data_IF_221052641088
#
_entry.id   IF_221052641088
#
_cell.length_a   1.000
_cell.length_b   1.000
_cell.length_c   1.000
_cell.angle_alpha   90.00
_cell.angle_beta   90.00
_cell.angle_gamma   90.00
#
_symmetry.space_group_name_H-M   'P 1'
#
loop_
_entity.id
_entity.type
_entity.pdbx_description
1 polymer ?
#
# COMPACT_ATOMS: atom_id res chain seq x y z
N UNK A 1 3.37 4.36 -16.71
CA UNK A 1 2.64 3.78 -15.81
C UNK A 1 3.22 3.61 -14.64
N UNK A 2 2.41 4.53 -13.72
CA UNK A 2 2.91 4.85 -12.34
C UNK A 2 2.59 3.35 -11.09
N UNK A 3 3.59 2.88 -10.45
CA UNK A 3 3.24 2.40 -9.43
C UNK A 3 3.46 2.59 -8.17
N UNK A 4 2.62 2.04 -7.68
CA UNK A 4 2.57 2.16 -5.94
C UNK A 4 2.58 0.67 -5.05
N UNK A 5 4.33 0.90 -4.54
CA UNK A 5 3.95 0.02 -3.55
C UNK A 5 3.49 -0.21 -2.19
N UNK A 6 3.17 -1.64 -1.88
CA UNK A 6 2.89 -1.78 -0.54
C UNK A 6 3.94 -1.36 0.24
N UNK A 7 3.59 -1.10 1.10
CA UNK A 7 4.59 -0.95 2.52
C UNK A 7 5.18 -2.00 3.43
N UNK A 8 6.14 -2.69 3.42
CA UNK A 8 6.49 -3.94 4.26
C UNK A 8 5.65 -5.23 4.11
N UNK A 9 5.26 -6.05 2.83
CA UNK A 9 4.47 -6.66 2.21
C UNK A 9 5.23 -8.07 2.71
N UNK A 10 4.54 -8.85 3.09
CA UNK A 10 5.61 -10.54 3.23
C UNK A 10 5.26 -11.80 2.37
N UNK A 11 5.70 -12.46 2.02
CA UNK A 11 5.76 -13.42 0.78
C UNK A 11 4.92 -14.34 1.46
N UNK A 12 4.80 -14.53 2.73
CA UNK A 12 3.95 -16.06 3.21
C UNK A 12 4.59 -15.77 5.02
N UNK A 13 3.59 -15.56 6.12
CA UNK A 13 4.30 -16.17 7.27
C UNK A 13 4.98 -17.48 7.62
N UNK A 14 4.00 -18.38 6.69
CA UNK A 14 4.50 -19.92 6.68
C UNK A 14 5.95 -20.28 5.79
N UNK A 15 6.06 -19.61 5.05
CA UNK A 15 7.52 -19.86 4.28
C UNK A 15 8.68 -19.18 5.33
N UNK A 16 7.98 -17.78 5.46
CA UNK A 16 8.97 -16.69 6.60
C UNK A 16 9.72 -18.02 8.13
N UNK A 17 8.24 -18.92 8.16
CA UNK A 17 8.79 -19.38 9.70
C UNK A 17 9.85 -20.77 8.76
N UNK A 18 9.16 -21.32 7.74
CA UNK A 18 10.01 -22.35 7.16
C UNK A 18 11.60 -22.12 6.34
N UNK A 19 12.06 -20.64 6.48
CA UNK A 19 13.50 -20.51 5.73
C UNK A 19 14.15 -19.90 7.44
N UNK A 20 13.46 -19.19 8.35
CA UNK A 20 13.52 -19.52 9.74
C UNK A 20 14.28 -20.49 10.49
N UNK A 21 13.50 -21.88 10.18
CA UNK A 21 13.77 -23.23 10.74
C UNK A 21 15.34 -23.35 10.22
N UNK A 22 15.19 -23.58 8.75
CA UNK A 22 16.05 -23.74 7.88
C UNK A 22 17.30 -23.31 8.58
N UNK A 23 17.55 -21.74 8.65
CA UNK A 23 18.42 -21.25 9.05
C UNK A 23 18.77 -21.65 10.54
N UNK A 24 17.89 -22.00 11.40
CA UNK A 24 18.62 -21.86 12.79
C UNK A 24 19.13 -23.26 12.51
N UNK A 25 18.58 -24.42 11.92
CA UNK A 25 19.24 -25.65 11.86
C UNK A 25 21.00 -25.62 11.42
N UNK A 26 21.26 -24.52 10.11
CA UNK A 26 22.31 -24.27 9.71
C UNK A 26 23.59 -24.02 10.63
N UNK A 27 22.28 -22.60 10.87
CA UNK A 27 23.48 -22.19 11.92
C UNK A 27 24.30 -23.04 13.21
N UNK A 28 23.57 -24.19 13.69
CA UNK A 28 23.85 -24.74 14.96
C UNK A 28 24.58 -25.51 14.25
N UNK A 29 24.57 -26.11 12.75
CA UNK A 29 25.90 -26.79 12.49
C UNK A 29 26.84 -26.39 11.91
N UNK A 30 26.81 -25.27 11.75
CA UNK A 30 27.68 -24.87 11.45
C UNK A 30 28.70 -23.71 12.72
N UNK A 31 28.08 -23.88 13.93
CA UNK A 31 28.73 -23.44 15.19
C UNK A 31 28.92 -24.18 15.29
N UNK A 32 28.58 -26.09 15.67
CA UNK A 32 29.51 -27.38 16.28
C UNK A 32 30.59 -28.01 15.35
N UNK A 33 30.63 -27.16 13.52
CA UNK A 33 31.53 -27.12 12.34
C UNK A 33 32.76 -26.63 13.23
N UNK A 34 32.70 -25.17 13.29
CA UNK A 34 33.50 -24.14 13.94
C UNK A 34 34.42 -24.72 15.36
N UNK A 35 33.37 -24.84 15.97
CA UNK A 35 33.47 -25.12 17.70
C UNK A 35 34.56 -26.66 17.64
N UNK A 36 34.33 -27.69 16.97
CA UNK A 36 35.62 -28.65 16.26
C UNK A 36 36.55 -28.83 15.61
N UNK A 37 36.75 -27.79 14.55
CA UNK A 37 37.35 -27.10 13.45
C UNK A 37 38.52 -26.34 13.96
N UNK A 38 38.39 -25.22 14.83
CA UNK A 38 38.83 -24.02 14.88
C UNK A 38 38.76 -23.48 16.21
N UNK A 39 39.91 -23.44 16.59
CA UNK A 39 39.92 -22.24 18.01
C UNK A 39 39.35 -21.01 17.86
N UNK A 40 38.67 -20.32 17.08
CA UNK A 40 38.13 -19.18 16.61
C UNK A 40 37.55 -18.42 17.78
N UNK A 41 37.65 -17.27 18.24
CA UNK A 41 36.40 -17.13 19.32
C UNK A 41 35.38 -16.53 18.53
N UNK A 42 33.89 -16.73 19.70
CA UNK A 42 32.83 -16.62 19.18
C UNK A 42 31.92 -15.58 18.68
N UNK A 43 32.90 -13.96 18.30
CA UNK A 43 32.58 -12.96 18.47
C UNK A 43 32.49 -12.92 16.72
N UNK A 44 32.98 -14.13 16.57
CA UNK A 44 33.56 -14.00 14.82
C UNK A 44 32.26 -14.69 14.21
N UNK A 45 31.38 -15.03 14.64
CA UNK A 45 30.12 -15.67 14.37
C UNK A 45 28.99 -14.51 14.61
N UNK A 46 29.03 -13.31 15.05
CA UNK A 46 28.20 -12.50 15.71
C UNK A 46 27.50 -11.94 13.89
N UNK A 47 28.56 -11.31 12.97
CA UNK A 47 28.64 -10.96 11.56
C UNK A 47 27.70 -11.65 10.60
N UNK A 48 27.85 -12.87 10.36
CA UNK A 48 27.18 -13.72 9.51
C UNK A 48 25.89 -14.01 10.21
N UNK A 49 25.58 -14.32 11.58
CA UNK A 49 24.21 -14.07 12.61
C UNK A 49 23.76 -12.94 12.06
N UNK A 50 23.79 -11.81 11.72
CA UNK A 50 23.07 -10.58 11.64
C UNK A 50 22.62 -10.48 10.13
N UNK A 51 23.51 -10.63 9.36
CA UNK A 51 22.90 -10.12 7.87
C UNK A 51 22.17 -11.37 7.33
N UNK A 52 22.36 -12.25 7.80
CA UNK A 52 21.65 -13.59 7.31
C UNK A 52 19.79 -13.35 7.77
N UNK A 53 19.31 -12.89 8.91
CA UNK A 53 18.26 -12.57 9.30
C UNK A 53 17.90 -11.52 8.05
N UNK A 54 18.52 -10.19 7.93
CA UNK A 54 18.15 -9.01 7.27
C UNK A 54 18.23 -9.67 5.82
N UNK A 55 18.53 -10.42 5.09
CA UNK A 55 18.73 -11.11 3.91
C UNK A 55 17.52 -12.10 3.86
N UNK A 56 17.33 -12.85 4.77
CA UNK A 56 15.63 -13.78 4.90
C UNK A 56 14.40 -12.60 4.50
N UNK A 57 14.39 -11.19 5.43
CA UNK A 57 13.78 -10.55 5.23
C UNK A 57 13.84 -9.92 3.79
N UNK A 58 14.55 -9.87 3.55
CA UNK A 58 14.72 -8.94 1.62
C UNK A 58 14.21 -10.04 0.97
N UNK A 59 14.55 -11.39 1.09
CA UNK A 59 14.32 -11.88 0.01
C UNK A 59 12.66 -12.41 0.55
N UNK A 60 12.28 -12.70 1.67
CA UNK A 60 10.67 -12.79 1.80
C UNK A 60 9.84 -11.48 1.48
N UNK A 61 10.36 -10.22 1.26
CA UNK A 61 9.45 -9.08 0.59
C UNK A 61 8.89 -9.67 -0.65
N UNK A 62 7.60 -9.22 -0.66
CA UNK A 62 7.03 -9.14 -1.81
C UNK A 62 6.93 -7.21 -2.57
N UNK A 63 7.44 -7.23 -3.53
CA UNK A 63 7.31 -6.03 -3.65
C UNK A 63 5.81 -6.09 -4.67
N UNK A 64 4.55 -5.80 -4.09
CA UNK A 64 3.41 -5.93 -4.24
C UNK A 64 2.99 -4.51 -4.58
N UNK A 65 2.35 -4.38 -5.75
CA UNK A 65 2.25 -2.64 -6.28
C UNK A 65 0.57 -2.76 -6.79
N UNK A 66 0.01 -1.57 -6.66
CA UNK A 66 -0.96 -1.01 -7.43
C UNK A 66 -0.64 0.13 -8.32
N UNK A 67 -1.51 0.18 -9.74
CA UNK A 67 -1.20 0.96 -10.57
C UNK A 67 -2.76 1.52 -10.99
N UNK A 68 -2.36 2.28 -11.54
CA UNK A 68 -3.81 3.33 -11.99
C UNK A 68 -3.87 2.88 -13.35
N UNK A 69 -4.44 2.35 -14.16
CA UNK A 69 -4.51 2.44 -16.29
C UNK A 69 -5.71 3.56 -16.22
N UNK A 70 -4.96 4.73 -16.58
CA UNK A 70 -5.86 5.75 -16.88
C UNK A 70 -7.17 5.63 -18.37
N UNK A 71 -6.44 4.44 -18.94
CA UNK A 71 -7.47 4.46 -20.04
C UNK A 71 -8.65 3.65 -20.01
N UNK A 72 -8.53 2.47 -18.87
CA UNK A 72 -10.10 1.63 -18.86
C UNK A 72 -10.28 2.18 -17.58
N UNK A 73 -9.84 3.17 -16.74
CA UNK A 73 -10.11 3.40 -15.39
C UNK A 73 -10.49 2.33 -14.64
N UNK A 74 -9.14 1.31 -14.63
CA UNK A 74 -9.20 0.27 -13.80
C UNK A 74 -7.96 0.23 -12.77
N UNK A 75 -7.93 0.03 -11.54
CA UNK A 75 -6.98 -0.27 -10.35
C UNK A 75 -6.85 -1.56 -10.71
N UNK A 76 -5.59 -1.41 -11.17
CA UNK A 76 -4.90 -2.82 -10.92
C UNK A 76 -4.12 -3.50 -9.67
N UNK A 77 -3.60 -4.90 -9.18
CA UNK A 77 -2.22 -4.94 -8.15
C UNK A 77 -1.90 -5.94 -8.60
N UNK A 78 -0.62 -5.83 -8.92
CA UNK A 78 0.77 -6.94 -9.48
C UNK A 78 1.88 -7.04 -8.45
N UNK A 79 2.41 -7.92 -8.76
CA UNK A 79 4.06 -8.10 -7.81
C UNK A 79 4.89 -8.05 -8.87
N UNK A 80 6.22 -7.67 -8.18
CA UNK A 80 6.93 -7.94 -9.51
C UNK A 80 7.71 -9.57 -9.98
N UNK A 81 6.94 -10.41 -9.10
CA UNK A 81 7.47 -11.65 -9.27
C UNK A 81 6.81 -12.86 -10.66
N UNK A 82 5.94 -11.79 -11.31
CA UNK A 82 5.54 -12.44 -12.47
C UNK A 82 4.21 -13.04 -12.52
N UNK A 83 3.49 -12.74 -11.85
CA UNK A 83 1.96 -12.89 -11.61
C UNK A 83 1.43 -12.19 -12.22
N UNK A 84 0.27 -12.37 -13.44
CA UNK A 84 -0.54 -11.32 -14.23
C UNK A 84 -1.13 -10.19 -13.08
N UNK A 85 -1.30 -9.03 -13.81
CA UNK A 85 -1.91 -8.55 -12.66
C UNK A 85 -3.19 -8.40 -12.69
N UNK A 86 -4.23 -8.20 -11.44
CA UNK A 86 -5.23 -8.26 -11.33
C UNK A 86 -5.77 -7.23 -11.41
N UNK A 87 -7.32 -6.92 -11.55
CA UNK A 87 -7.98 -5.78 -11.54
C UNK A 87 -8.82 -5.97 -10.11
N UNK A 88 -8.85 -4.68 -9.22
CA UNK A 88 -8.82 -4.69 -8.17
C UNK A 88 -10.37 -4.22 -7.71
N UNK A 89 -10.45 -3.10 -8.81
CA UNK A 89 -11.79 -2.28 -8.83
C UNK A 89 -12.06 -1.56 -9.63
N UNK A 90 -12.69 -0.59 -10.31
CA UNK A 90 -13.38 -0.01 -11.50
C UNK A 90 -13.19 1.53 -10.81
N UNK A 91 -12.69 2.39 -11.46
CA UNK A 91 -12.98 4.15 -10.68
C UNK A 91 -14.44 4.38 -10.62
N UNK A 92 -15.45 3.94 -11.15
CA UNK A 92 -16.71 4.09 -11.16
C UNK A 92 -17.45 3.21 -9.87
N UNK A 93 -16.71 2.47 -9.22
CA UNK A 93 -17.28 1.62 -8.52
C UNK A 93 -16.24 1.99 -7.05
N UNK A 94 -15.90 2.92 -6.96
CA UNK A 94 -15.24 3.65 -5.71
C UNK A 94 -16.15 4.89 -5.20
N UNK A 95 -16.38 4.38 -3.86
CA UNK A 95 -17.09 5.60 -3.12
C UNK A 95 -16.43 6.66 -2.65
N UNK A 96 -15.10 5.91 -1.84
CA UNK A 96 -14.48 6.76 -1.10
C UNK A 96 -13.21 6.71 -1.20
N UNK A 97 -12.16 7.26 -1.39
CA UNK A 97 -10.95 6.94 -1.41
C UNK A 97 -9.75 8.56 0.08
N UNK A 98 -9.56 8.01 0.83
CA UNK A 98 -8.74 8.67 1.71
C UNK A 98 -7.29 8.10 2.24
N UNK A 99 -6.64 9.09 2.06
CA UNK A 99 -5.10 8.96 3.05
C UNK A 99 -5.40 9.11 4.45
N UNK A 100 -5.01 8.13 5.59
CA UNK A 100 -4.98 8.43 6.68
C UNK A 100 -4.15 8.58 7.40
N UNK A 101 -3.64 9.97 7.93
CA UNK A 101 -2.36 10.04 8.10
C UNK A 101 -1.47 9.44 9.53
N UNK A 102 -2.81 8.95 10.58
CA UNK A 102 -2.13 8.45 11.84
C UNK A 102 -1.45 7.28 11.39
N UNK A 103 -2.25 5.95 10.19
CA UNK A 103 -1.99 4.67 10.39
C UNK A 103 -1.09 4.88 8.96
N UNK A 104 -0.84 5.97 8.23
CA UNK A 104 -0.39 5.88 6.95
C UNK A 104 -0.77 4.89 5.95
N UNK A 105 -2.36 4.52 6.00
CA UNK A 105 -2.95 3.66 4.96
C UNK A 105 -3.63 4.94 4.05
N UNK A 106 -3.91 4.32 3.26
CA UNK A 106 -5.19 4.87 2.05
C UNK A 106 -5.98 3.59 2.41
N UNK A 107 -7.36 4.25 2.76
CA UNK A 107 -8.79 3.81 2.80
C UNK A 107 -9.34 4.08 1.61
N UNK A 108 -9.71 2.33 1.20
CA UNK A 108 -10.74 1.97 -0.50
C UNK A 108 -12.12 1.73 -0.12
N UNK A 109 -13.10 2.97 -0.10
CA UNK A 109 -14.13 2.73 0.52
C UNK A 109 -14.98 1.78 -1.39
N UNK A 110 -15.31 0.36 -1.31
CA UNK A 110 -16.43 0.45 -2.49
C UNK A 110 -17.78 -0.41 -1.99
N UNK A 111 -18.48 -0.61 -2.50
CA UNK A 111 -20.10 -0.91 -2.31
C UNK A 111 -20.21 -2.36 -1.82
N UNK A 112 -19.18 -3.09 -2.34
CA UNK A 112 -18.70 -4.55 -1.18
C UNK A 112 -18.22 -4.70 0.18
N UNK A 113 -17.11 -3.36 0.59
CA UNK A 113 -16.73 -3.70 1.60
C UNK A 113 -15.38 -2.01 1.32
N UNK A 114 -14.71 -2.31 2.69
CA UNK A 114 -13.78 -1.17 2.77
C UNK A 114 -12.61 -2.16 2.72
N UNK A 115 -11.50 -1.51 1.69
CA UNK A 115 -9.68 -2.49 1.61
C UNK A 115 -8.99 -1.14 2.63
N UNK A 116 -7.94 -1.17 3.60
CA UNK A 116 -6.72 -1.03 3.74
C UNK A 116 -5.41 -1.11 2.87
N UNK A 117 -5.19 -0.12 2.09
CA UNK A 117 -4.00 -0.04 1.54
C UNK A 117 -3.02 0.59 2.50
N UNK A 118 -1.92 -0.53 2.89
CA UNK A 118 -0.10 0.53 3.53
C UNK A 118 0.24 0.54 2.37
N UNK A 119 0.19 1.98 1.57
CA UNK A 119 1.48 1.75 0.62
C UNK A 119 2.38 2.79 0.80
N UNK A 120 3.70 2.72 0.21
CA UNK A 120 4.69 3.80 0.56
C UNK A 120 4.42 5.15 0.40
N UNK A 121 4.04 5.15 -0.99
CA UNK A 121 3.61 6.99 -1.50
C UNK A 121 2.24 6.70 -1.38
N UNK A 122 0.93 6.54 -0.79
CA UNK A 122 -0.05 6.72 -0.16
C UNK A 122 -0.97 8.19 -0.15
N UNK A 123 -0.46 8.95 -0.15
CA UNK A 123 -0.76 10.56 -0.27
C UNK A 123 -1.04 10.97 -1.72
N UNK A 124 0.42 10.47 -2.81
CA UNK A 124 0.47 10.60 -3.90
C UNK A 124 -0.74 9.62 -4.55
N UNK A 125 -0.73 8.67 -4.42
CA UNK A 125 -1.98 7.93 -4.93
C UNK A 125 -3.47 8.41 -4.89
N UNK A 126 -3.60 9.16 -3.89
CA UNK A 126 -5.04 9.53 -3.48
C UNK A 126 -5.35 10.84 -4.37
N UNK A 127 -3.83 11.59 -4.23
CA UNK A 127 -4.10 13.04 -5.16
C UNK A 127 -3.90 12.24 -6.26
N UNK A 128 -3.36 11.48 -7.27
CA UNK A 128 -3.63 11.21 -8.64
C UNK A 128 -5.12 10.19 -9.03
N UNK A 129 -5.58 9.43 -7.96
CA UNK A 129 -7.22 9.00 -7.93
C UNK A 129 -8.09 10.59 -8.12
N UNK A 130 -8.01 11.64 -7.11
CA UNK A 130 -8.59 12.33 -7.07
C UNK A 130 -8.71 13.51 -8.33
N UNK A 131 -7.34 13.56 -8.95
CA UNK A 131 -7.32 13.78 -10.00
C UNK A 131 -8.29 13.54 -11.06
N UNK A 132 -8.01 11.91 -11.22
CA UNK A 132 -8.58 11.48 -12.18
C UNK A 132 -10.24 11.83 -12.20
N UNK A 133 -10.78 11.49 -11.14
CA UNK A 133 -11.94 11.45 -10.61
C UNK A 133 -12.35 13.04 -11.07
N UNK A 134 -11.87 14.09 -11.15
CA UNK A 134 -11.83 15.38 -11.62
C UNK A 134 -12.29 15.68 -13.17
N UNK A 135 -11.61 14.53 -13.57
CA UNK A 135 -11.27 14.88 -14.83
C UNK A 135 -12.22 13.88 -15.81
N UNK A 136 -13.24 12.76 -15.14
CA UNK A 136 -14.61 11.97 -14.95
C UNK A 136 -15.54 12.85 -15.13
N UNK A 137 -15.49 13.47 -13.75
CA UNK A 137 -16.77 14.17 -13.26
C UNK A 137 -16.06 15.45 -13.46
N UNK A 138 -15.94 16.32 -14.71
CA UNK A 138 -16.10 17.50 -14.28
C UNK A 138 -16.55 18.53 -12.89
N UNK A 139 -16.79 19.47 -12.52
CA UNK A 139 -17.27 20.05 -12.05
C UNK A 139 -17.55 20.83 -12.69
N UNK A 140 -18.92 21.40 -13.57
CA UNK A 140 -19.69 22.46 -14.49
C UNK A 140 -21.21 22.15 -14.39
N UNK A 141 -21.26 23.31 -13.12
CA UNK A 141 -22.01 24.44 -13.22
C UNK A 141 -24.32 23.87 -13.53
N UNK A 142 -24.80 23.71 -12.33
CA UNK A 142 -26.11 24.96 -12.57
C UNK A 142 -26.47 24.22 -10.94
N UNK A 143 -26.82 24.86 -9.77
CA UNK A 143 -27.93 26.11 -9.91
C UNK A 143 -26.75 27.40 -8.85
N UNK A 144 -26.35 28.70 -9.60
CA UNK A 144 -27.21 29.44 -9.44
C UNK A 144 -28.34 29.59 -9.04
N UNK A 145 -28.92 29.44 -7.94
CA UNK A 145 -30.55 30.03 -7.51
C UNK A 145 -29.52 31.90 -6.64
N UNK A 146 -29.41 32.96 -7.30
CA UNK A 146 -29.39 34.11 -6.77
C UNK A 146 -30.65 34.46 -6.75
N UNK A 147 -31.07 33.99 -5.51
CA UNK A 147 -32.44 34.97 -5.18
C UNK A 147 -31.94 36.07 -4.72
N UNK A 148 -31.89 37.03 -5.84
CA UNK A 148 -32.28 38.18 -5.68
C UNK A 148 -33.62 38.63 -4.57
N UNK A 149 -33.41 38.15 -3.11
CA UNK A 149 -34.34 38.75 -2.27
C UNK A 149 -33.41 40.85 -2.23
N UNK A 150 -34.34 41.46 -3.26
CA UNK A 150 -34.39 42.99 -3.46
C UNK A 150 -35.28 43.15 -1.60
N UNK A 151 -34.39 43.88 -1.40
CA UNK A 151 -34.74 44.92 0.13
C UNK A 151 -35.82 45.68 -0.78
N UNK A 152 -36.87 45.21 0.31
CA UNK A 152 -38.03 46.47 0.26
C UNK A 152 -38.82 46.22 1.31
N UNK A 153 -38.34 46.63 2.32
CA UNK A 153 -38.96 47.69 3.49
C UNK A 153 -40.33 47.63 3.86
N UNK A 154 -40.32 47.25 4.87
CA UNK A 154 -41.86 47.17 5.43
C UNK A 154 -42.38 48.99 6.04
N UNK A 155 -43.57 49.47 5.43
CA UNK A 155 -44.42 49.16 7.15
C UNK A 155 -45.29 48.84 7.21
N UNK A 156 -46.02 48.78 8.20
CA UNK A 156 -47.66 48.78 9.01
C UNK A 156 -48.81 49.72 9.04
N UNK A 157 -49.76 49.10 8.63
CA UNK A 157 -51.30 49.56 8.77
C UNK A 157 -52.07 48.99 8.58
N UNK A 158 -53.23 48.32 8.46
CA UNK A 158 -54.20 48.42 10.20
C UNK A 158 -54.77 47.17 10.50
#
# INVERSE_FOLDING_TARGET
MKKYYLRRSLRSAKAAYLVAILYTLAMVAFIIVIFHSTTAPLWTLIPPALLIPIGVVLYLRHDTYYYIDEKTYLLYAGNDYGRKPHVVCKFTDLVEVTYLPHTKEVKLTKPGGTDYLKLAEGKDFVDEITEIFERIYPKDVHHTETTEEGDTTSPKED
#
